data_IF_050327985379
#
_entry.id   IF_050327985379
#
_cell.length_a   1.000
_cell.length_b   1.000
_cell.length_c   1.000
_cell.angle_alpha   90.00
_cell.angle_beta   90.00
_cell.angle_gamma   90.00
#
_symmetry.space_group_name_H-M   'P 1'
#
loop_
_entity.id
_entity.type
_entity.pdbx_description
1 polymer ?
#
# COMPACT_ATOMS: atom_id res chain seq x y z
N UNK A 1 6.58 -6.68 -12.28
CA UNK A 1 6.70 -7.18 -10.32
C UNK A 1 5.23 -7.52 -10.59
N UNK A 2 4.89 -8.78 -9.89
CA UNK A 2 3.77 -9.00 -9.42
C UNK A 2 2.91 -8.06 -8.76
N UNK A 3 1.72 -7.85 -8.28
CA UNK A 3 0.64 -7.59 -7.36
C UNK A 3 1.14 -8.18 -5.93
N UNK A 4 1.02 -9.54 -6.41
CA UNK A 4 1.51 -10.53 -4.94
C UNK A 4 2.80 -10.66 -4.75
N UNK A 5 3.82 -10.44 -5.61
CA UNK A 5 4.60 -10.18 -5.28
C UNK A 5 4.99 -9.34 -4.76
N UNK A 6 4.91 -8.15 -4.59
CA UNK A 6 5.12 -6.63 -4.25
C UNK A 6 4.80 -6.59 -2.71
N UNK A 7 3.61 -6.75 -2.67
CA UNK A 7 2.78 -7.67 -1.71
C UNK A 7 3.53 -8.42 -0.06
N UNK A 8 3.92 -9.33 -0.73
CA UNK A 8 4.78 -10.10 0.20
C UNK A 8 6.23 -9.69 0.64
N UNK A 9 6.60 -9.17 -0.61
CA UNK A 9 7.73 -8.04 0.10
C UNK A 9 7.66 -7.48 0.54
N UNK A 10 6.51 -6.37 0.58
CA UNK A 10 6.48 -4.76 1.54
C UNK A 10 5.96 -5.29 2.53
N UNK A 11 5.29 -6.47 2.96
CA UNK A 11 4.91 -7.04 4.44
C UNK A 11 6.10 -7.24 5.07
N UNK A 12 6.90 -8.14 4.42
CA UNK A 12 7.73 -8.63 4.97
C UNK A 12 9.15 -7.54 5.22
N UNK A 13 9.38 -6.41 4.58
CA UNK A 13 9.91 -5.33 5.13
C UNK A 13 8.96 -4.35 6.29
N UNK A 14 7.96 -4.24 6.73
CA UNK A 14 6.99 -3.51 7.18
C UNK A 14 6.83 -3.97 8.44
N UNK A 15 7.78 -5.59 9.28
CA UNK A 15 7.81 -5.51 10.32
C UNK A 15 7.63 -5.50 11.58
N UNK A 16 7.94 -3.78 11.30
CA UNK A 16 7.90 -2.97 12.43
C UNK A 16 6.62 -1.99 12.51
N UNK A 17 5.40 -2.36 11.57
CA UNK A 17 4.19 -1.73 11.08
C UNK A 17 3.25 -2.47 12.17
N UNK A 18 2.12 -2.19 13.07
CA UNK A 18 1.11 -2.78 14.03
C UNK A 18 0.36 -3.28 12.85
N UNK A 19 -0.02 -3.05 11.53
CA UNK A 19 -0.88 -3.99 10.13
C UNK A 19 0.02 -3.99 9.00
N UNK A 20 0.87 -4.56 9.01
CA UNK A 20 1.95 -4.69 7.77
C UNK A 20 1.43 -5.14 6.95
N UNK A 21 0.24 -6.29 6.51
CA UNK A 21 -0.29 -6.60 5.31
C UNK A 21 -1.22 -5.58 5.25
N UNK A 22 -2.20 -4.73 6.06
CA UNK A 22 -2.90 -3.77 5.56
C UNK A 22 -2.52 -2.66 5.18
N UNK A 23 -1.17 -1.97 5.40
CA UNK A 23 -0.33 -0.82 4.95
C UNK A 23 0.37 -1.33 3.70
N UNK A 24 0.99 -2.46 3.76
CA UNK A 24 0.92 -3.07 2.07
C UNK A 24 -0.20 -3.01 0.66
N UNK A 25 -1.40 -3.72 1.46
CA UNK A 25 -2.78 -3.40 0.96
C UNK A 25 -3.11 -1.70 0.62
N UNK A 26 -3.07 -1.12 1.14
CA UNK A 26 -3.26 0.55 1.09
C UNK A 26 -2.41 1.26 0.23
N UNK A 27 -1.26 1.00 0.08
CA UNK A 27 -0.19 1.27 -0.63
C UNK A 27 -0.44 1.13 -1.95
N UNK A 28 -0.94 -0.21 -2.28
CA UNK A 28 -1.49 -0.89 -3.53
C UNK A 28 -2.43 -0.16 -3.99
N UNK A 29 -3.14 -0.62 -3.10
CA UNK A 29 -4.60 0.31 -3.52
C UNK A 29 -4.75 1.76 -4.17
N UNK A 30 -3.66 2.43 -3.37
CA UNK A 30 -3.41 3.93 -3.72
C UNK A 30 -2.40 4.56 -5.05
N UNK A 31 -1.40 3.77 -5.34
CA UNK A 31 -0.66 3.62 -6.29
C UNK A 31 -1.56 2.76 -7.60
N UNK A 32 -1.89 2.12 -7.57
CA UNK A 32 -2.26 1.56 -8.37
C UNK A 32 -4.26 1.78 -9.35
N UNK A 33 -4.59 2.68 -8.01
CA UNK A 33 -6.24 2.88 -8.13
C UNK A 33 -7.06 1.58 -8.26
N UNK A 34 -6.74 0.10 -8.30
CA UNK A 34 -7.52 -0.75 -7.60
C UNK A 34 -7.53 -1.09 -6.53
N UNK A 35 -9.13 -1.74 -6.20
CA UNK A 35 -9.55 -1.41 -4.75
C UNK A 35 -8.99 -3.52 -4.32
N UNK A 36 -8.95 -3.40 -2.95
CA UNK A 36 -8.94 -4.60 -2.80
C UNK A 36 -8.98 -5.82 -3.12
N UNK A 37 -9.95 -6.14 -3.53
CA UNK A 37 -10.89 -7.34 -4.32
C UNK A 37 -10.02 -7.21 -5.29
N UNK A 38 -9.79 -6.47 -6.32
CA UNK A 38 -9.06 -6.67 -7.67
C UNK A 38 -7.92 -7.09 -7.01
N UNK A 39 -6.90 -6.14 -6.08
CA UNK A 39 -5.44 -6.82 -5.90
C UNK A 39 -5.62 -8.54 -5.67
N UNK A 40 -6.99 -9.13 -4.76
CA UNK A 40 -6.66 -10.32 -4.43
C UNK A 40 -7.00 -11.22 -5.92
N UNK A 41 -8.37 -10.91 -6.59
CA UNK A 41 -8.39 -11.93 -7.66
C UNK A 41 -7.80 -11.99 -8.72
N UNK A 42 -6.86 -10.60 -9.02
CA UNK A 42 -5.63 -10.76 -10.09
C UNK A 42 -4.42 -10.32 -9.71
N UNK A 43 -4.13 -11.24 -8.68
CA UNK A 43 -2.46 -10.65 -7.94
C UNK A 43 -1.51 -11.08 -9.12
N UNK A 44 -1.47 -12.20 -10.04
CA UNK A 44 -0.57 -11.83 -10.80
C UNK A 44 -0.42 -10.47 -12.14
N UNK A 45 -1.63 -9.47 -11.61
CA UNK A 45 -1.34 -8.40 -12.39
C UNK A 45 0.12 -7.52 -12.19
N UNK A 46 1.14 -7.26 -13.35
CA UNK A 46 1.79 -6.73 -13.63
C UNK A 46 1.92 -5.03 -13.05
N UNK A 47 2.50 -4.50 -11.83
CA UNK A 47 2.76 -3.33 -11.66
C UNK A 47 3.91 -2.63 -13.03
N UNK A 48 3.15 -1.07 -13.42
CA UNK A 48 4.45 -0.39 -14.56
C UNK A 48 5.56 0.39 -14.00
N UNK A 49 6.46 0.36 -14.13
CA UNK A 49 7.37 0.67 -13.77
C UNK A 49 7.49 2.11 -12.99
N UNK A 50 7.01 2.86 -13.52
CA UNK A 50 6.20 3.89 -12.69
C UNK A 50 5.63 3.82 -11.53
N UNK A 51 4.83 2.81 -10.89
CA UNK A 51 4.26 2.45 -10.12
C UNK A 51 5.25 1.46 -9.22
N UNK A 52 6.27 0.97 -9.65
CA UNK A 52 6.99 0.22 -8.83
C UNK A 52 7.63 1.59 -8.41
N UNK A 53 8.18 2.33 -8.64
CA UNK A 53 8.61 3.68 -8.65
C UNK A 53 7.93 4.44 -7.22
N UNK A 54 6.61 4.69 -7.64
CA UNK A 54 5.92 5.14 -6.44
C UNK A 54 5.82 4.79 -5.18
N UNK A 55 5.20 2.99 -5.59
CA UNK A 55 5.31 2.33 -4.49
C UNK A 55 6.89 2.27 -3.82
N UNK A 56 7.65 2.15 -4.00
CA UNK A 56 9.36 2.21 -2.91
C UNK A 56 9.61 3.08 -2.88
N UNK A 57 9.28 4.37 -3.18
CA UNK A 57 9.47 5.80 -2.46
C UNK A 57 8.10 5.85 -1.09
N UNK A 58 6.74 5.31 -1.52
CA UNK A 58 6.17 5.00 -0.20
C UNK A 58 6.32 4.34 0.62
N UNK A 59 6.47 3.06 0.30
CA UNK A 59 6.83 2.05 0.95
C UNK A 59 8.52 2.49 2.31
N UNK A 60 9.59 3.05 2.01
CA UNK A 60 10.78 3.83 1.93
C UNK A 60 9.63 4.60 3.63
N UNK A 61 8.99 5.46 3.21
CA UNK A 61 8.51 6.28 3.95
C UNK A 61 7.79 5.37 5.56
N UNK A 62 6.99 4.78 5.05
CA UNK A 62 5.97 3.81 5.96
C UNK A 62 7.48 3.13 6.90
N UNK A 63 8.21 2.27 6.10
CA UNK A 63 9.65 1.65 7.04
C UNK A 63 9.58 3.11 7.87
N UNK A 64 10.25 4.05 7.70
CA UNK A 64 10.90 5.30 8.21
C UNK A 64 9.79 5.34 9.44
N UNK A 65 8.60 4.64 9.51
CA UNK A 65 7.45 5.20 10.71
C UNK A 65 6.32 6.22 10.42
N UNK A 66 6.28 6.94 9.26
CA UNK A 66 5.37 7.66 8.66
C UNK A 66 3.75 7.14 8.77
N UNK A 67 2.99 7.65 9.42
CA UNK A 67 1.63 6.75 9.41
C UNK A 67 1.19 7.18 7.85
N UNK A 68 0.75 6.01 7.91
CA UNK A 68 -0.16 5.73 6.58
C UNK A 68 -1.05 6.73 5.98
N UNK A 69 -2.13 7.67 6.76
CA UNK A 69 -2.85 8.37 6.33
C UNK A 69 -1.94 9.69 5.97
N UNK A 70 -1.13 9.76 6.36
CA UNK A 70 -0.12 11.24 5.38
C UNK A 70 0.42 10.77 4.26
N UNK A 71 0.98 9.07 3.78
CA UNK A 71 1.05 8.67 2.81
C UNK A 71 0.27 8.83 1.94
N UNK A 72 -0.84 8.41 1.52
CA UNK A 72 -2.08 8.29 0.82
C UNK A 72 -2.96 9.91 1.01
N UNK A 73 -2.84 10.40 1.26
CA UNK A 73 -2.99 11.77 1.64
C UNK A 73 -4.98 11.85 2.35
N UNK A 74 -5.00 10.61 2.75
CA UNK A 74 -6.67 10.15 2.95
C UNK A 74 -6.29 10.40 4.98
N UNK A 75 -6.88 11.34 5.02
CA UNK A 75 -7.27 11.52 6.37
C UNK A 75 -8.69 10.78 6.50
N UNK A 76 -8.60 9.53 7.84
CA UNK A 76 -9.91 9.19 8.37
C UNK A 76 -9.99 9.95 9.04
N UNK A 77 -10.50 10.87 9.25
CA UNK A 77 -11.35 12.11 10.02
C UNK A 77 -12.65 11.61 10.02
N UNK A 78 -12.50 11.26 11.80
CA UNK A 78 -13.49 11.10 12.48
C UNK A 78 -15.34 11.03 11.61
N UNK A 79 -15.86 9.76 11.54
CA UNK A 79 -16.97 9.64 11.04
C UNK A 79 -18.01 10.29 11.97
N UNK A 80 -18.42 11.65 11.41
CA UNK A 80 -19.09 12.76 12.03
C UNK A 80 -20.22 12.96 10.87
N UNK A 81 -20.84 12.70 10.10
CA UNK A 81 -22.14 13.29 9.63
C UNK A 81 -23.01 13.77 10.75
N UNK A 82 -23.17 15.21 10.62
CA UNK A 82 -23.89 16.17 11.61
C UNK A 82 -25.27 15.76 10.99
#
# INVERSE_FOLDING_TARGET
MEYQYWLREAISQLQASESPRRDAEILLEYVTGRGRTFILAFGETQLTDEQCQQLDALLTRRRDGEPIAHLTGVREFWSLPL
#
